data_IF_266958532382
#
_entry.id   IF_266958532382
#
_cell.length_a   1.000
_cell.length_b   1.000
_cell.length_c   1.000
_cell.angle_alpha   90.00
_cell.angle_beta   90.00
_cell.angle_gamma   90.00
#
_symmetry.space_group_name_H-M   'P 1'
#
loop_
_entity.id
_entity.type
_entity.pdbx_description
1 polymer ?
#
# COMPACT_ATOMS: atom_id res chain seq x y z
N UNK A 1 19.54 23.25 -69.15
CA UNK A 1 19.83 23.20 -67.64
C UNK A 1 18.51 24.02 -66.99
N UNK A 2 17.87 23.61 -66.12
CA UNK A 2 16.95 24.02 -65.15
C UNK A 2 17.44 23.97 -64.00
N UNK A 3 17.33 25.37 -63.48
CA UNK A 3 17.80 25.72 -62.10
C UNK A 3 16.28 25.69 -61.23
N UNK A 4 16.12 24.46 -60.32
CA UNK A 4 14.80 24.84 -59.67
C UNK A 4 15.93 25.49 -58.29
N UNK A 5 14.72 26.65 -57.82
CA UNK A 5 14.89 27.32 -56.74
C UNK A 5 14.14 26.98 -55.75
N UNK A 6 14.78 26.47 -54.78
CA UNK A 6 13.87 25.78 -53.13
C UNK A 6 13.91 27.17 -52.40
N UNK A 7 12.27 27.52 -52.63
CA UNK A 7 11.42 28.50 -51.66
C UNK A 7 11.63 27.76 -50.06
N UNK A 8 12.37 28.06 -49.21
CA UNK A 8 11.88 27.75 -47.64
C UNK A 8 10.17 28.49 -47.31
N UNK A 9 9.81 27.88 -46.95
CA UNK A 9 8.54 28.51 -46.39
C UNK A 9 8.82 28.36 -45.27
N UNK A 10 8.73 30.01 -43.90
CA UNK A 10 8.86 29.36 -42.85
C UNK A 10 7.63 29.67 -42.14
N UNK A 11 6.96 28.58 -41.77
CA UNK A 11 5.99 28.58 -41.03
C UNK A 11 5.61 29.07 -39.12
N UNK A 12 5.31 30.54 -39.22
CA UNK A 12 5.42 30.64 -37.81
C UNK A 12 4.23 29.97 -36.77
N UNK A 13 4.41 29.19 -35.99
CA UNK A 13 3.29 28.67 -35.13
C UNK A 13 3.23 30.00 -33.66
N UNK A 14 2.12 30.71 -33.96
CA UNK A 14 1.78 31.32 -32.95
C UNK A 14 1.09 30.71 -31.89
N UNK A 15 1.68 30.34 -31.04
CA UNK A 15 1.92 30.04 -29.29
C UNK A 15 0.80 31.08 -28.76
N UNK A 16 -0.21 30.41 -28.87
CA UNK A 16 -1.41 31.64 -27.53
C UNK A 16 -1.30 30.89 -26.14
N UNK A 17 -0.05 31.51 -25.38
CA UNK A 17 -0.57 31.29 -23.99
C UNK A 17 -1.69 32.00 -23.19
N UNK A 18 -2.67 31.14 -23.47
CA UNK A 18 -3.57 31.33 -22.27
C UNK A 18 -2.85 31.03 -20.93
N UNK A 19 -3.37 32.20 -20.20
CA UNK A 19 -2.93 32.32 -18.25
C UNK A 19 -4.13 31.98 -17.93
N UNK A 20 -4.62 30.54 -17.84
CA UNK A 20 -5.30 30.04 -17.03
C UNK A 20 -4.66 30.64 -15.83
N UNK A 21 -5.88 31.80 -14.99
CA UNK A 21 -6.60 31.61 -13.67
C UNK A 21 -5.97 30.40 -12.96
N UNK A 22 -5.41 30.09 -12.24
CA UNK A 22 -5.23 28.69 -10.62
C UNK A 22 -6.36 29.59 -10.01
N UNK A 23 -7.59 29.07 -9.85
CA UNK A 23 -8.37 29.04 -8.89
C UNK A 23 -7.65 27.57 -7.90
N UNK A 24 -7.13 28.37 -6.51
CA UNK A 24 -6.59 27.40 -5.63
C UNK A 24 -7.80 26.70 -5.34
N UNK A 25 -8.21 25.67 -5.42
CA UNK A 25 -9.01 25.28 -4.95
C UNK A 25 -8.49 24.22 -3.43
N UNK A 26 -8.98 24.90 -2.25
CA UNK A 26 -8.57 23.80 -1.27
C UNK A 26 -9.18 22.65 -1.44
N UNK A 27 -8.72 21.92 -1.89
CA UNK A 27 -9.14 20.21 -1.49
C UNK A 27 -8.73 20.09 -0.26
N UNK A 28 -9.49 19.78 0.55
CA UNK A 28 -9.37 19.18 1.99
C UNK A 28 -8.83 18.05 1.60
N UNK A 29 -7.43 17.55 1.55
CA UNK A 29 -6.62 16.37 2.15
C UNK A 29 -7.70 15.74 3.15
N UNK A 30 -8.40 14.63 2.67
CA UNK A 30 -8.90 14.04 3.95
C UNK A 30 -7.66 12.88 3.91
N UNK A 31 -7.27 13.09 5.01
CA UNK A 31 -5.88 12.30 5.56
C UNK A 31 -6.70 10.95 5.25
N UNK A 32 -5.52 10.70 4.49
CA UNK A 32 -5.74 8.87 4.34
C UNK A 32 -5.07 8.16 5.16
N UNK A 33 -6.09 7.44 5.75
CA UNK A 33 -5.84 6.45 6.88
C UNK A 33 -5.26 5.69 5.86
N UNK A 34 -3.21 5.56 6.44
CA UNK A 34 -2.42 4.77 5.60
C UNK A 34 -1.88 3.73 6.76
N UNK A 35 -1.46 2.59 6.34
CA UNK A 35 -0.67 1.56 6.85
C UNK A 35 0.60 1.73 7.04
N UNK A 36 1.20 2.38 8.65
CA UNK A 36 2.49 2.76 8.51
C UNK A 36 3.63 1.56 7.92
N UNK A 37 4.81 2.26 7.85
CA UNK A 37 6.00 1.34 7.52
C UNK A 37 6.23 0.87 6.47
N UNK A 38 5.58 0.99 5.12
CA UNK A 38 5.72 0.30 4.07
C UNK A 38 6.95 0.65 3.00
N UNK A 39 7.96 -0.05 3.17
CA UNK A 39 8.72 -0.32 2.67
C UNK A 39 8.98 -0.46 1.03
N UNK A 40 8.44 -1.50 0.49
CA UNK A 40 8.37 -2.15 -0.75
C UNK A 40 6.60 -2.32 -0.95
N UNK A 41 6.37 -2.67 -2.03
CA UNK A 41 5.38 -2.98 -2.94
C UNK A 41 5.06 -3.52 -3.75
N UNK A 42 4.62 -4.74 -4.19
CA UNK A 42 4.74 -5.02 -5.72
C UNK A 42 3.43 -5.94 -6.22
N UNK A 43 3.00 -6.22 -7.02
CA UNK A 43 1.89 -6.74 -7.62
C UNK A 43 1.78 -7.62 -9.22
N UNK A 44 1.92 -9.14 -8.47
CA UNK A 44 1.58 -9.53 -9.61
C UNK A 44 0.60 -10.28 -9.85
N UNK A 45 0.06 -10.38 -11.28
CA UNK A 45 -0.82 -10.20 -12.28
C UNK A 45 -0.89 -12.26 -12.03
N UNK A 46 -2.03 -12.32 -11.66
CA UNK A 46 -2.10 -14.08 -11.86
C UNK A 46 -3.24 -14.37 -12.44
N UNK A 47 -3.34 -15.68 -13.63
CA UNK A 47 -4.35 -15.64 -14.39
C UNK A 47 -5.70 -15.59 -14.47
N UNK A 48 -6.23 -16.10 -13.05
CA UNK A 48 -7.46 -16.28 -12.78
C UNK A 48 -8.18 -14.93 -12.17
N UNK A 49 -7.86 -13.71 -12.80
CA UNK A 49 -8.14 -12.40 -12.08
C UNK A 49 -7.85 -12.02 -10.96
N UNK A 50 -6.81 -12.48 -10.38
CA UNK A 50 -6.51 -11.97 -8.73
C UNK A 50 -5.39 -11.43 -9.29
N UNK A 51 -4.79 -10.81 -8.02
CA UNK A 51 -3.36 -10.40 -8.03
C UNK A 51 -2.93 -10.82 -6.64
N UNK A 52 -1.39 -11.38 -6.35
CA UNK A 52 -0.96 -11.26 -5.61
C UNK A 52 -0.26 -10.04 -5.28
N UNK A 53 -0.22 -9.81 -4.04
CA UNK A 53 0.19 -8.30 -3.11
C UNK A 53 1.44 -8.97 -2.36
N UNK A 54 2.59 -8.42 -2.79
CA UNK A 54 4.10 -8.52 -1.38
C UNK A 54 4.12 -7.61 -1.57
N UNK A 55 4.10 -7.20 -0.04
CA UNK A 55 4.79 -5.95 0.88
C UNK A 55 5.69 -6.01 1.84
N UNK A 56 6.83 -5.60 1.83
CA UNK A 56 7.27 -5.46 2.88
C UNK A 56 7.55 -4.29 3.49
N UNK A 57 7.15 -4.58 5.00
CA UNK A 57 6.33 -3.39 5.98
C UNK A 57 7.66 -3.15 7.35
N UNK A 58 8.22 -1.87 7.82
CA UNK A 58 9.21 -1.97 8.59
C UNK A 58 8.23 -1.10 9.81
N UNK A 59 8.00 -1.07 10.76
CA UNK A 59 7.33 -0.22 11.96
C UNK A 59 8.26 -0.80 13.37
N UNK A 60 8.50 0.18 13.86
CA UNK A 60 8.65 0.49 15.09
C UNK A 60 8.03 1.14 16.15
N UNK A 61 8.09 0.42 17.55
CA UNK A 61 7.96 1.07 18.72
C UNK A 61 5.85 1.20 18.65
N UNK A 62 5.86 -0.12 17.84
CA UNK A 62 4.00 -0.52 17.23
C UNK A 62 3.21 0.81 17.63
N UNK A 63 3.19 1.70 16.42
CA UNK A 63 2.12 2.02 16.64
C UNK A 63 0.80 1.65 16.13
N UNK A 64 -0.01 2.27 17.08
CA UNK A 64 -1.21 1.70 16.78
C UNK A 64 -1.73 1.64 15.36
N UNK A 65 -1.49 -0.22 15.09
CA UNK A 65 -2.26 -0.23 13.35
C UNK A 65 -3.83 -0.23 13.72
N UNK A 66 -4.31 0.79 12.40
CA UNK A 66 -5.46 1.66 12.91
C UNK A 66 -6.73 -0.16 12.65
N UNK A 67 -7.61 -0.26 12.95
CA UNK A 67 -8.59 -1.34 12.73
C UNK A 67 -8.91 -1.01 11.67
N UNK A 68 -8.95 -2.47 11.26
CA UNK A 68 -9.60 -2.73 9.50
C UNK A 68 -8.88 -4.40 8.99
N UNK A 69 -9.69 -4.55 8.22
CA UNK A 69 -9.81 -6.26 7.54
C UNK A 69 -9.07 -6.18 5.95
N UNK A 70 -9.05 -6.96 5.73
CA UNK A 70 -8.69 -7.47 4.58
C UNK A 70 -9.41 -8.12 3.36
N UNK A 71 -9.90 -7.92 2.86
CA UNK A 71 -11.24 -8.73 1.65
C UNK A 71 -10.17 -9.30 0.36
N UNK A 72 -9.33 -9.93 1.09
CA UNK A 72 -8.37 -11.18 -0.02
C UNK A 72 -8.61 -12.20 0.13
N UNK A 73 -8.40 -13.03 -0.19
CA UNK A 73 -8.46 -14.84 -0.13
C UNK A 73 -7.54 -14.78 1.05
N UNK A 74 -6.80 -14.48 1.70
CA UNK A 74 -5.94 -14.42 2.72
C UNK A 74 -4.66 -13.77 2.59
N UNK A 75 -4.72 -13.74 3.83
CA UNK A 75 -2.78 -13.39 4.38
C UNK A 75 -1.81 -13.55 4.75
N UNK A 76 -0.99 -14.05 4.52
CA UNK A 76 0.18 -14.25 5.07
C UNK A 76 0.71 -13.69 5.40
N UNK A 77 1.71 -13.19 7.24
CA UNK A 77 2.07 -12.28 7.72
C UNK A 77 3.63 -12.93 8.10
N UNK A 78 4.74 -12.87 7.34
CA UNK A 78 5.89 -13.22 7.95
C UNK A 78 6.96 -12.74 8.39
N UNK A 79 7.70 -13.04 9.37
CA UNK A 79 8.10 -11.68 10.37
C UNK A 79 10.18 -12.20 9.96
N UNK A 80 10.53 -11.30 9.12
CA UNK A 80 11.55 -11.29 8.42
C UNK A 80 12.66 -10.71 9.65
N UNK A 81 12.46 -9.87 10.43
CA UNK A 81 13.13 -9.37 12.08
C UNK A 81 12.46 -8.76 12.81
N UNK A 82 13.22 -8.98 14.20
CA UNK A 82 12.21 -8.41 15.18
C UNK A 82 11.24 -9.12 15.84
N UNK A 83 10.09 -8.75 16.41
CA UNK A 83 8.79 -9.15 16.76
C UNK A 83 7.67 -8.45 16.46
N UNK A 84 7.09 -9.41 16.19
CA UNK A 84 5.30 -8.50 16.00
C UNK A 84 4.61 -9.77 16.81
N UNK A 85 3.18 -9.06 17.02
CA UNK A 85 2.06 -10.14 17.49
C UNK A 85 0.79 -10.60 16.59
N UNK A 86 0.41 -11.41 16.83
CA UNK A 86 -1.32 -11.52 16.38
C UNK A 86 -2.07 -12.18 17.08
N UNK A 87 -3.66 -11.99 16.95
CA UNK A 87 -5.05 -12.25 17.65
C UNK A 87 -5.51 -13.47 16.87
N UNK A 88 -4.96 -13.75 15.50
CA UNK A 88 -5.39 -14.48 14.05
C UNK A 88 -5.80 -16.15 14.97
N UNK A 89 -5.15 -16.80 15.64
CA UNK A 89 -5.48 -17.67 16.64
C UNK A 89 -6.58 -17.73 17.61
N UNK A 90 -7.54 -17.13 17.73
CA UNK A 90 -8.13 -16.47 18.60
C UNK A 90 -7.47 -16.15 19.95
N UNK A 91 -6.32 -16.28 20.52
CA UNK A 91 -4.93 -15.46 21.57
C UNK A 91 -4.48 -14.94 20.79
N UNK A 92 -3.70 -13.95 21.64
CA UNK A 92 -2.32 -13.57 21.36
C UNK A 92 -1.21 -14.26 21.39
N UNK A 93 -0.65 -13.81 20.29
CA UNK A 93 1.13 -14.56 20.22
C UNK A 93 1.77 -13.57 19.62
N UNK A 94 3.18 -13.70 20.18
CA UNK A 94 4.67 -13.32 20.00
C UNK A 94 5.19 -13.85 18.85
N UNK A 95 5.62 -13.68 17.49
CA UNK A 95 6.27 -14.04 16.64
C UNK A 95 7.00 -13.07 16.37
N UNK A 96 8.67 -13.99 15.89
CA UNK A 96 10.15 -13.63 16.19
C UNK A 96 10.54 -14.13 14.68
N UNK A 97 11.52 -13.62 14.46
CA UNK A 97 12.41 -13.74 12.90
C UNK A 97 12.37 -15.67 12.72
N UNK A 98 11.67 -15.80 11.42
CA UNK A 98 10.93 -16.75 10.48
C UNK A 98 9.69 -17.26 11.32
N UNK A 99 8.75 -16.65 11.79
CA UNK A 99 8.13 -16.88 12.44
C UNK A 99 6.76 -16.10 11.04
N UNK A 100 5.93 -17.03 11.18
CA UNK A 100 4.44 -16.58 10.42
C UNK A 100 3.06 -16.27 10.96
N UNK A 101 2.29 -15.90 10.59
CA UNK A 101 0.99 -16.28 10.86
C UNK A 101 -0.39 -15.79 9.66
N UNK A 102 -1.66 -16.24 9.65
CA UNK A 102 -2.29 -16.28 8.70
C UNK A 102 -3.67 -15.84 9.23
N UNK A 103 -3.91 -14.76 8.23
CA UNK A 103 -4.99 -13.53 8.39
C UNK A 103 -6.13 -13.84 7.23
N UNK A 104 -7.38 -14.48 8.06
CA UNK A 104 -8.54 -14.41 7.08
C UNK A 104 -9.01 -13.50 6.02
N UNK A 105 -9.67 -13.59 5.22
CA UNK A 105 -10.35 -12.30 4.50
C UNK A 105 -11.54 -11.64 6.06
N UNK A 106 -12.21 -11.97 6.78
CA UNK A 106 -13.24 -11.71 6.95
C UNK A 106 -12.95 -11.07 8.72
N UNK A 107 -11.68 -10.97 9.04
CA UNK A 107 -10.84 -10.55 10.53
C UNK A 107 -10.57 -9.31 9.99
N UNK A 108 -11.38 -8.49 11.46
CA UNK A 108 -11.52 -7.56 11.78
C UNK A 108 -10.06 -7.26 12.56
N UNK A 109 -9.08 -6.73 12.82
CA UNK A 109 -7.70 -6.15 13.77
C UNK A 109 -7.16 -5.22 13.48
N UNK A 110 -6.72 -4.72 14.56
CA UNK A 110 -5.51 -3.26 15.02
C UNK A 110 -6.25 -2.75 15.74
N UNK A 111 -6.12 -1.62 16.21
CA UNK A 111 -6.38 -1.03 17.23
C UNK A 111 -7.26 -1.84 18.62
N UNK A 112 -6.52 -3.04 18.32
CA UNK A 112 -7.01 -3.89 19.65
C UNK A 112 -6.70 -3.56 21.65
N UNK A 113 -7.40 -2.91 21.99
CA UNK A 113 -6.84 -2.49 23.73
C UNK A 113 -6.07 -3.50 24.42
N UNK A 114 -6.58 -4.87 24.19
CA UNK A 114 -5.94 -5.68 24.63
C UNK A 114 -4.68 -6.46 24.63
N UNK A 115 -4.01 -5.81 23.42
CA UNK A 115 -2.87 -5.96 23.16
C UNK A 115 -1.37 -5.95 23.79
N UNK A 116 -0.77 -7.25 23.70
CA UNK A 116 0.34 -6.98 25.29
C UNK A 116 1.25 -6.01 24.73
N UNK A 117 1.89 -5.30 25.48
CA UNK A 117 3.21 -4.59 25.26
C UNK A 117 4.45 -5.43 24.80
N UNK A 118 4.75 -5.22 23.48
CA UNK A 118 6.02 -5.81 23.30
C UNK A 118 7.44 -4.85 23.71
N UNK A 119 7.19 -3.67 23.92
CA UNK A 119 8.53 -2.66 24.18
C UNK A 119 8.84 -1.99 22.89
N UNK A 120 10.05 -1.48 23.43
CA UNK A 120 10.96 -0.83 22.62
C UNK A 120 11.21 -1.83 21.32
N UNK A 121 10.59 -2.48 20.47
CA UNK A 121 10.79 -3.51 19.45
C UNK A 121 10.76 -3.15 18.07
N UNK A 122 11.25 -3.19 17.51
CA UNK A 122 11.10 -2.86 15.36
C UNK A 122 10.61 -4.52 15.41
N UNK A 123 9.47 -4.45 14.01
CA UNK A 123 9.02 -5.93 13.17
C UNK A 123 9.27 -5.19 11.92
N UNK A 124 10.22 -5.96 11.23
CA UNK A 124 10.59 -6.12 9.76
C UNK A 124 9.65 -7.17 9.03
N UNK A 125 8.69 -7.12 8.46
CA UNK A 125 7.21 -8.03 7.95
C UNK A 125 7.85 -7.86 6.15
N UNK A 126 7.42 -9.10 5.98
CA UNK A 126 6.68 -9.80 4.20
C UNK A 126 5.39 -9.96 5.14
N UNK A 127 4.30 -9.12 4.06
CA UNK A 127 3.34 -8.98 3.87
C UNK A 127 2.54 -10.00 2.55
N UNK A 128 2.03 -11.09 2.37
CA UNK A 128 1.68 -11.43 1.30
C UNK A 128 -0.25 -12.02 1.30
N UNK A 129 -0.71 -11.51 0.13
CA UNK A 129 -1.94 -10.99 0.07
C UNK A 129 -2.69 -11.79 -1.69
N UNK A 130 -3.21 -12.47 -1.77
CA UNK A 130 -4.04 -12.77 -2.90
C UNK A 130 -5.44 -12.03 -3.02
N UNK A 131 -5.54 -11.05 -3.55
CA UNK A 131 -7.03 -10.07 -3.81
C UNK A 131 -7.25 -10.23 -5.41
N UNK A 132 -8.66 -10.15 -5.12
CA UNK A 132 -9.52 -9.93 -7.10
C UNK A 132 -8.48 -8.79 -7.60
N UNK A 133 -8.06 -9.03 -8.74
CA UNK A 133 -7.56 -7.44 -9.55
C UNK A 133 -8.49 -6.19 -9.62
N UNK A 134 -7.67 -5.51 -9.26
CA UNK A 134 -8.05 -4.15 -8.84
C UNK A 134 -9.35 -3.52 -8.24
N UNK A 135 -9.09 -4.44 -6.95
CA UNK A 135 -10.02 -4.38 -5.36
C UNK A 135 -8.99 -3.79 -4.68
N UNK A 136 -9.57 -2.68 -3.53
CA UNK A 136 -8.54 -2.52 -2.15
C UNK A 136 -8.59 -4.00 -1.28
N UNK A 137 -7.78 -4.25 -1.14
CA UNK A 137 -6.87 -5.12 -0.25
C UNK A 137 -6.16 -5.10 1.27
N UNK A 138 -7.29 -3.65 1.53
CA UNK A 138 -7.19 -3.38 3.13
C UNK A 138 -8.36 -2.49 3.24
N UNK A 139 -9.40 -2.40 3.81
CA UNK A 139 -10.46 -1.76 4.38
C UNK A 139 -10.32 -1.10 5.64
N UNK A 140 -10.11 -0.29 5.74
CA UNK A 140 -9.60 0.68 7.50
C UNK A 140 -11.63 0.67 8.38
N UNK A 141 -11.65 0.56 9.20
CA UNK A 141 -12.58 0.68 9.55
C UNK A 141 -12.68 2.11 10.94
N UNK A 142 -13.91 2.85 10.66
CA UNK A 142 -13.86 4.09 11.81
C UNK A 142 -14.16 3.46 13.47
#
# INVERSE_FOLDING_TARGET
MIKISKIFIILFLAINITAGHHESGHDHEKDEISFPGLVSSEIFKLSNGMDLHVERRKTCNQGTVPKHFHPAAGTLVYVLDGKSQSKSTGKWKTYSNNDYWFERSDWVHGGEPDAPDLGDVCSDLLVVRVAEAGKEHTVFIE
#
